data_IF_672236442487
#
_entry.id   IF_672236442487
#
_cell.length_a   1.000
_cell.length_b   1.000
_cell.length_c   1.000
_cell.angle_alpha   90.00
_cell.angle_beta   90.00
_cell.angle_gamma   90.00
#
_symmetry.space_group_name_H-M   'P 1'
#
loop_
_entity.id
_entity.type
_entity.pdbx_description
1 polymer ?
#
# COMPACT_ATOMS: atom_id res chain seq x y z
N UNK A 1 -27.26 -45.81 -47.20
CA UNK A 1 -28.27 -45.58 -45.99
C UNK A 1 -27.94 -46.73 -44.88
N UNK A 2 -27.92 -46.25 -43.75
CA UNK A 2 -27.64 -44.68 -43.33
C UNK A 2 -26.81 -45.16 -41.20
N UNK A 3 -25.81 -45.06 -41.23
CA UNK A 3 -24.63 -44.78 -40.20
C UNK A 3 -26.12 -44.12 -38.90
N UNK A 4 -25.46 -45.22 -37.83
CA UNK A 4 -26.52 -44.92 -36.67
C UNK A 4 -25.68 -43.69 -36.01
N UNK A 5 -26.57 -42.82 -35.70
CA UNK A 5 -26.12 -41.05 -34.77
C UNK A 5 -25.26 -41.55 -33.67
N UNK A 6 -24.56 -41.16 -33.11
CA UNK A 6 -24.08 -41.08 -31.70
C UNK A 6 -24.52 -40.41 -30.85
N UNK A 7 -25.05 -41.07 -29.70
CA UNK A 7 -25.64 -40.56 -28.15
C UNK A 7 -24.80 -39.56 -28.12
N UNK A 8 -25.29 -38.14 -27.35
CA UNK A 8 -25.02 -36.70 -26.83
C UNK A 8 -24.61 -37.25 -25.40
N UNK A 9 -23.73 -37.09 -24.94
CA UNK A 9 -23.01 -37.39 -23.45
C UNK A 9 -23.04 -36.26 -22.85
N UNK A 10 -23.43 -36.42 -21.75
CA UNK A 10 -24.23 -35.58 -21.00
C UNK A 10 -22.70 -34.76 -20.80
N UNK A 11 -23.20 -33.22 -20.89
CA UNK A 11 -22.33 -31.87 -20.22
C UNK A 11 -22.06 -31.70 -18.92
N UNK A 12 -20.59 -31.93 -18.39
CA UNK A 12 -20.38 -31.95 -17.07
C UNK A 12 -21.16 -30.64 -16.43
N UNK A 13 -22.45 -30.71 -15.59
CA UNK A 13 -22.49 -29.67 -15.01
C UNK A 13 -21.81 -28.62 -14.24
N UNK A 14 -21.70 -27.02 -14.12
CA UNK A 14 -20.60 -26.30 -13.45
C UNK A 14 -20.98 -26.41 -11.84
N UNK A 15 -19.50 -27.20 -11.42
CA UNK A 15 -20.23 -26.89 -9.98
C UNK A 15 -20.70 -25.68 -9.16
N UNK A 16 -21.15 -25.71 -8.39
CA UNK A 16 -21.94 -24.89 -7.62
C UNK A 16 -20.63 -24.48 -6.05
N UNK A 17 -19.76 -23.93 -6.66
CA UNK A 17 -18.72 -23.39 -6.02
C UNK A 17 -17.60 -22.17 -5.89
N UNK A 18 -18.00 -21.72 -7.27
CA UNK A 18 -17.35 -20.23 -7.49
C UNK A 18 -18.42 -19.18 -7.72
N UNK A 19 -18.44 -18.62 -6.33
CA UNK A 19 -19.33 -17.52 -6.33
C UNK A 19 -17.91 -16.78 -6.77
N UNK A 20 -18.08 -16.05 -7.44
CA UNK A 20 -17.51 -14.90 -7.47
C UNK A 20 -17.07 -13.87 -6.81
N UNK A 21 -16.00 -13.47 -5.57
CA UNK A 21 -15.55 -12.82 -4.82
C UNK A 21 -16.23 -11.35 -5.47
N UNK A 22 -17.76 -11.07 -5.45
CA UNK A 22 -18.61 -10.05 -5.05
C UNK A 22 -17.62 -8.77 -5.38
N UNK A 23 -17.22 -8.43 -5.90
CA UNK A 23 -16.03 -7.60 -6.22
C UNK A 23 -17.25 -6.14 -5.03
N UNK A 24 -16.82 -5.64 -3.50
CA UNK A 24 -16.65 -5.07 -2.52
C UNK A 24 -15.83 -3.88 -2.68
N UNK A 25 -16.44 -2.60 -2.95
CA UNK A 25 -15.59 -1.45 -3.74
C UNK A 25 -14.43 -1.07 -2.68
N UNK A 26 -12.88 -1.83 -2.67
CA UNK A 26 -12.09 -1.86 -1.95
C UNK A 26 -11.91 -0.45 -1.54
N UNK A 27 -12.15 -0.12 -0.48
CA UNK A 27 -11.26 1.47 -0.56
C UNK A 27 -9.76 1.64 -0.71
N UNK A 28 -9.82 2.01 -1.83
CA UNK A 28 -8.22 2.06 -2.51
C UNK A 28 -7.12 3.02 -2.10
N UNK A 29 -6.74 3.31 -0.88
CA UNK A 29 -5.92 4.10 -0.09
C UNK A 29 -4.03 4.59 -1.21
N UNK A 30 -4.39 5.36 -2.12
CA UNK A 30 -2.93 5.52 -3.21
C UNK A 30 -2.96 6.86 -3.27
N UNK A 31 -0.92 6.81 -3.10
CA UNK A 31 -0.90 8.30 -3.74
C UNK A 31 -0.63 8.48 -5.14
N UNK A 32 -1.60 9.33 -6.34
CA UNK A 32 -0.98 9.63 -7.32
C UNK A 32 0.02 9.58 -7.79
N UNK A 33 0.44 11.24 -6.36
CA UNK A 33 1.82 11.62 -6.77
C UNK A 33 3.22 10.23 -6.72
N UNK A 34 3.20 9.46 -5.93
CA UNK A 34 3.84 8.16 -5.77
C UNK A 34 3.86 7.61 -7.35
N UNK A 35 2.76 7.16 -7.61
CA UNK A 35 2.73 6.26 -8.64
C UNK A 35 3.62 7.33 -9.71
N UNK A 36 3.28 8.52 -10.09
CA UNK A 36 3.98 9.50 -11.33
C UNK A 36 5.47 9.48 -11.43
N UNK A 37 5.78 9.92 -10.47
CA UNK A 37 7.00 10.06 -9.62
C UNK A 37 7.81 8.60 -9.79
N UNK A 38 6.84 7.41 -9.63
CA UNK A 38 7.70 5.89 -9.67
C UNK A 38 7.86 6.06 -11.68
N UNK A 39 6.75 6.44 -12.49
CA UNK A 39 6.88 6.17 -13.70
C UNK A 39 7.81 7.20 -14.10
N UNK A 40 7.99 8.36 -13.56
CA UNK A 40 9.09 8.98 -13.91
C UNK A 40 10.48 8.69 -14.08
N UNK A 41 10.67 8.29 -13.03
CA UNK A 41 12.04 7.44 -12.07
C UNK A 41 12.72 6.36 -13.16
N UNK A 42 11.50 5.12 -13.30
CA UNK A 42 11.44 4.21 -14.36
C UNK A 42 11.71 4.71 -15.83
N UNK A 43 11.49 5.76 -16.49
CA UNK A 43 11.34 6.53 -17.74
C UNK A 43 13.34 6.98 -17.90
N UNK A 44 13.68 7.40 -16.81
CA UNK A 44 14.72 8.32 -16.58
C UNK A 44 15.99 6.97 -16.72
N UNK A 45 15.44 6.01 -15.85
CA UNK A 45 16.40 4.75 -15.51
C UNK A 45 16.68 3.80 -16.81
N UNK A 46 15.33 4.08 -17.70
CA UNK A 46 15.61 2.84 -18.66
C UNK A 46 16.46 3.88 -20.28
N UNK A 47 16.18 5.33 -20.13
CA UNK A 47 16.82 6.33 -20.99
C UNK A 47 18.68 6.13 -20.46
N UNK A 48 18.56 6.60 -19.27
CA UNK A 48 20.30 6.29 -19.38
C UNK A 48 20.82 4.92 -19.29
N UNK A 49 19.76 4.07 -19.12
CA UNK A 49 20.70 2.29 -18.96
C UNK A 49 20.70 2.33 -20.74
N UNK A 50 20.07 2.63 -21.45
CA UNK A 50 19.69 2.54 -22.96
C UNK A 50 20.97 3.78 -23.48
N UNK A 51 21.24 4.56 -23.23
CA UNK A 51 22.33 5.17 -23.83
C UNK A 51 23.61 4.29 -23.36
N UNK A 52 23.51 4.55 -22.32
CA UNK A 52 25.17 3.61 -21.48
C UNK A 52 25.10 1.82 -22.16
N UNK A 53 24.32 1.19 -22.62
CA UNK A 53 24.03 0.27 -23.43
C UNK A 53 24.09 0.92 -24.75
N UNK A 54 23.88 1.64 -25.26
CA UNK A 54 23.93 1.59 -26.54
C UNK A 54 25.99 2.95 -27.22
N UNK A 55 25.75 3.50 -26.32
CA UNK A 55 27.55 4.05 -25.88
C UNK A 55 28.57 3.51 -25.35
N UNK A 56 27.88 2.89 -24.65
CA UNK A 56 29.20 2.23 -23.26
C UNK A 56 29.81 1.48 -23.83
N UNK A 57 31.06 2.03 -23.71
CA UNK A 57 32.37 0.72 -24.33
C UNK A 57 32.63 -0.32 -22.79
N UNK A 58 33.33 -1.05 -23.18
CA UNK A 58 33.92 -2.13 -22.24
C UNK A 58 32.82 -2.47 -21.64
N UNK A 59 32.91 -2.73 -20.45
CA UNK A 59 31.84 -2.92 -19.19
C UNK A 59 30.91 -2.29 -18.90
N UNK A 60 30.83 -1.26 -19.70
CA UNK A 60 29.15 -0.08 -19.24
C UNK A 60 28.20 -0.72 -19.44
N UNK A 61 28.11 -1.40 -20.58
CA UNK A 61 26.51 -2.14 -21.07
C UNK A 61 26.18 -2.71 -20.05
N UNK A 62 26.99 -3.44 -19.40
CA UNK A 62 27.02 -4.88 -18.29
C UNK A 62 26.58 -4.23 -17.21
N UNK A 63 27.22 -3.02 -16.55
CA UNK A 63 26.78 -2.23 -15.54
C UNK A 63 25.46 -1.47 -15.49
N UNK A 64 24.99 -1.07 -16.93
CA UNK A 64 23.83 -0.36 -16.68
C UNK A 64 22.62 -1.29 -16.47
N UNK A 65 23.14 -3.05 -17.43
CA UNK A 65 21.95 -3.85 -17.20
C UNK A 65 21.72 -4.27 -15.80
N UNK A 66 22.61 -4.90 -15.10
CA UNK A 66 22.57 -4.88 -13.76
C UNK A 66 22.23 -3.96 -12.86
N UNK A 67 22.33 -2.68 -12.58
CA UNK A 67 22.00 -1.23 -12.82
C UNK A 67 20.40 -1.44 -12.34
N UNK A 68 19.62 -1.47 -13.80
CA UNK A 68 17.97 -1.77 -14.34
C UNK A 68 17.72 -2.98 -12.85
N UNK A 69 18.19 -4.17 -13.77
CA UNK A 69 17.34 -5.27 -12.79
C UNK A 69 17.70 -4.74 -11.04
N UNK A 70 18.67 -4.47 -10.56
CA UNK A 70 18.62 -3.72 -9.11
C UNK A 70 17.28 -2.67 -9.13
N UNK A 71 17.39 -1.51 -9.91
CA UNK A 71 16.63 -0.19 -9.97
C UNK A 71 15.46 -0.11 -9.76
N UNK A 72 15.11 -0.79 -10.98
CA UNK A 72 13.36 -1.17 -11.46
C UNK A 72 12.46 -1.95 -10.35
N UNK A 73 12.96 -3.20 -9.90
CA UNK A 73 11.81 -3.73 -8.74
C UNK A 73 12.31 -2.59 -7.22
N UNK A 74 13.37 -2.15 -7.27
CA UNK A 74 12.81 -1.28 -6.36
C UNK A 74 12.63 -0.05 -6.13
N UNK A 75 12.63 0.74 -7.65
CA UNK A 75 11.29 2.01 -7.63
C UNK A 75 9.43 1.49 -7.54
N UNK A 76 9.53 0.48 -8.14
CA UNK A 76 8.02 -0.44 -7.91
C UNK A 76 7.61 -0.57 -6.99
N UNK A 77 8.31 -0.96 -6.00
CA UNK A 77 8.27 -1.17 -4.53
C UNK A 77 8.29 -0.27 -3.77
N UNK A 78 8.71 0.70 -3.81
CA UNK A 78 8.60 2.30 -3.04
C UNK A 78 8.10 3.11 -3.58
N UNK A 79 7.33 2.95 -4.96
CA UNK A 79 6.25 4.22 -5.50
C UNK A 79 5.34 3.44 -6.10
N UNK A 80 5.41 2.44 -6.64
CA UNK A 80 4.15 2.08 -7.53
C UNK A 80 3.09 1.11 -6.48
N UNK A 81 3.78 0.39 -5.65
CA UNK A 81 3.51 -0.64 -4.86
C UNK A 81 2.73 -0.66 -3.74
N UNK A 82 3.11 0.16 -3.01
CA UNK A 82 2.47 0.87 -2.09
C UNK A 82 0.88 0.84 -2.10
N UNK A 83 0.01 0.63 -1.65
CA UNK A 83 -1.31 0.18 -1.20
C UNK A 83 -1.96 0.01 0.06
N UNK A 84 -3.00 0.55 0.62
CA UNK A 84 -3.68 0.47 1.44
C UNK A 84 -5.08 0.03 0.81
N UNK A 85 -5.51 -1.18 0.94
CA UNK A 85 -6.60 -1.65 0.90
C UNK A 85 -7.79 -2.08 1.77
N UNK A 86 -8.98 -1.20 1.96
CA UNK A 86 -10.02 -1.68 2.91
C UNK A 86 -11.80 -2.12 2.28
N UNK A 87 -11.61 -3.05 2.56
CA UNK A 87 -13.18 -3.73 2.37
C UNK A 87 -14.12 -4.01 3.60
N UNK A 88 -15.38 -4.70 3.28
CA UNK A 88 -16.06 -4.83 4.73
C UNK A 88 -15.67 -6.46 5.36
N UNK A 89 -14.90 -7.09 4.98
CA UNK A 89 -14.13 -8.33 5.50
C UNK A 89 -12.49 -8.36 6.10
N UNK A 90 -11.73 -7.53 5.54
CA UNK A 90 -10.64 -7.37 5.69
C UNK A 90 -9.39 -6.00 5.46
N UNK A 91 -8.56 -5.86 6.15
CA UNK A 91 -7.76 -4.58 5.79
C UNK A 91 -6.37 -5.22 5.06
N UNK A 92 -6.10 -5.15 3.92
CA UNK A 92 -5.07 -5.37 2.68
C UNK A 92 -3.96 -4.37 2.76
N UNK A 93 -2.95 -4.65 3.80
CA UNK A 93 -1.59 -3.80 3.32
C UNK A 93 -0.68 -3.84 2.37
N UNK A 94 -0.61 -3.26 1.18
CA UNK A 94 0.26 -3.68 0.85
C UNK A 94 1.74 -2.89 1.04
N UNK A 95 3.18 -3.04 1.33
CA UNK A 95 4.02 -2.60 1.61
C UNK A 95 5.50 -3.08 0.63
N UNK A 96 6.67 -2.12 0.50
CA UNK A 96 7.48 -2.46 -0.60
C UNK A 96 7.75 -3.93 -0.70
N UNK A 97 7.95 -4.82 0.10
CA UNK A 97 8.94 -5.94 0.16
C UNK A 97 7.62 -6.97 0.78
N UNK A 98 6.77 -6.60 1.42
CA UNK A 98 5.66 -7.74 1.91
C UNK A 98 4.02 -6.95 2.14
N UNK A 99 2.95 -8.13 1.63
CA UNK A 99 1.99 -7.47 2.03
C UNK A 99 1.32 -8.74 3.16
N UNK A 100 0.22 -7.60 3.81
CA UNK A 100 -0.18 -8.10 5.40
C UNK A 100 -1.56 -8.18 5.03
N UNK A 101 -2.59 -9.08 5.37
CA UNK A 101 -3.88 -8.95 5.15
C UNK A 101 -4.48 -9.51 6.92
N UNK A 102 -5.16 -9.01 7.18
CA UNK A 102 -5.62 -8.52 8.87
C UNK A 102 -7.47 -8.52 8.35
N UNK A 103 -7.72 -9.64 8.86
CA UNK A 103 -9.14 -9.53 9.06
C UNK A 103 -9.40 -8.83 10.45
N UNK A 104 -10.49 -7.69 10.16
CA UNK A 104 -11.33 -6.68 10.67
C UNK A 104 -11.29 -7.12 12.43
N UNK A 105 -11.37 -8.87 12.82
CA UNK A 105 -11.76 -9.30 14.29
C UNK A 105 -9.91 -9.25 14.68
N UNK A 106 -8.95 -9.79 14.23
CA UNK A 106 -7.38 -9.44 14.84
C UNK A 106 -7.05 -8.10 14.94
N UNK A 107 -7.94 -6.93 14.36
CA UNK A 107 -7.23 -5.55 14.29
C UNK A 107 -7.56 -5.19 15.77
N UNK A 108 -6.89 -4.55 17.18
CA UNK A 108 -7.19 -3.70 17.71
C UNK A 108 -7.18 -2.44 18.07
N UNK A 109 -6.47 -1.63 16.97
CA UNK A 109 -6.70 -0.48 16.52
C UNK A 109 -5.73 0.14 15.67
N UNK A 110 -5.74 1.29 14.95
CA UNK A 110 -5.00 1.95 13.82
C UNK A 110 -4.71 3.27 14.66
N UNK A 111 -3.64 3.69 14.90
CA UNK A 111 -2.68 4.88 15.07
C UNK A 111 -2.50 5.51 13.99
N UNK A 112 -2.55 6.51 14.00
CA UNK A 112 -1.07 7.61 13.37
C UNK A 112 -0.04 8.45 14.14
N UNK A 113 0.48 7.51 14.36
CA UNK A 113 2.12 8.39 15.22
C UNK A 113 3.01 8.93 14.33
N UNK A 114 4.39 8.72 14.50
CA UNK A 114 5.20 8.84 13.43
C UNK A 114 5.17 7.99 12.56
N UNK A 115 4.26 6.85 12.21
CA UNK A 115 3.96 6.24 11.45
C UNK A 115 2.52 5.97 11.09
N UNK A 116 1.61 5.41 9.75
CA UNK A 116 0.41 4.76 10.16
C UNK A 116 0.94 3.64 10.48
N UNK A 117 0.00 3.12 11.67
CA UNK A 117 0.25 1.35 12.33
C UNK A 117 -1.56 0.95 12.34
N UNK A 118 -0.89 -0.23 12.26
CA UNK A 118 -2.31 -1.08 12.61
C UNK A 118 -1.99 -2.55 13.54
N UNK A 119 -2.29 -2.37 15.01
CA UNK A 119 -2.21 -3.20 16.03
C UNK A 119 -3.25 -4.63 15.84
N UNK A 120 -2.42 -5.47 16.27
CA UNK A 120 -3.56 -6.71 16.60
C UNK A 120 -3.87 -6.91 17.74
N UNK A 121 -5.11 -7.84 18.15
CA UNK A 121 -5.03 -8.14 19.25
C UNK A 121 -4.17 -8.98 20.35
N UNK A 122 -3.35 -9.77 19.44
CA UNK A 122 -2.24 -10.66 19.97
C UNK A 122 -0.81 -9.66 19.99
N UNK A 123 -0.84 -8.20 20.25
CA UNK A 123 -0.09 -6.82 19.96
C UNK A 123 1.14 -7.10 18.85
N UNK A 124 0.86 -7.47 17.46
CA UNK A 124 1.95 -7.43 16.69
C UNK A 124 1.27 -6.05 15.83
N UNK A 125 2.43 -5.38 15.52
CA UNK A 125 2.33 -3.90 14.47
C UNK A 125 2.87 -4.07 13.15
N UNK A 126 1.78 -3.74 12.57
CA UNK A 126 2.18 -3.62 11.25
C UNK A 126 1.79 -1.95 10.29
N UNK A 127 2.82 -1.59 10.02
CA UNK A 127 3.11 -0.16 9.13
C UNK A 127 2.59 -0.04 7.88
N UNK A 128 2.23 1.11 7.97
CA UNK A 128 0.73 1.58 6.68
C UNK A 128 1.81 2.29 5.94
N UNK A 129 2.65 2.47 4.97
CA UNK A 129 3.51 2.94 4.06
C UNK A 129 2.57 4.01 3.30
N UNK A 130 1.76 3.73 2.38
CA UNK A 130 0.72 3.94 1.59
C UNK A 130 -0.18 5.55 2.04
N UNK A 131 -0.50 5.24 3.34
CA UNK A 131 -1.10 6.04 4.33
C UNK A 131 -0.24 7.61 4.74
N UNK A 132 -0.12 8.50 4.21
CA UNK A 132 1.05 9.42 4.50
C UNK A 132 0.62 10.29 5.49
N UNK A 133 2.09 10.24 6.69
CA UNK A 133 1.74 10.93 7.95
C UNK A 133 1.85 12.42 7.30
N UNK A 134 0.51 12.69 8.28
CA UNK A 134 0.38 14.79 8.15
C UNK A 134 0.97 15.30 9.21
N UNK A 135 2.84 15.00 9.12
CA UNK A 135 3.56 15.92 9.70
C UNK A 135 3.44 17.51 9.42
N UNK A 136 3.41 17.77 8.63
CA UNK A 136 2.94 19.43 7.98
C UNK A 136 1.91 20.07 8.75
N UNK A 137 0.65 18.69 8.91
CA UNK A 137 -0.62 19.59 9.29
C UNK A 137 -0.43 19.63 11.13
N UNK A 138 0.49 18.61 11.59
CA UNK A 138 0.65 18.51 13.11
C UNK A 138 1.76 19.89 13.26
N UNK A 139 2.47 20.28 12.54
CA UNK A 139 2.95 21.81 12.81
C UNK A 139 1.86 22.93 12.55
N UNK A 140 1.19 22.59 11.24
CA UNK A 140 0.18 23.57 11.32
C UNK A 140 -1.33 23.50 12.86
N UNK A 141 -1.48 22.29 13.15
CA UNK A 141 -1.92 22.75 14.70
C UNK A 141 -1.27 23.12 15.60
N UNK A 142 -0.34 22.58 15.45
CA UNK A 142 0.46 23.46 16.89
C UNK A 142 0.92 25.16 17.21
N UNK A 143 0.84 25.22 15.53
CA UNK A 143 0.96 26.92 15.48
C UNK A 143 -0.43 27.78 15.60
N UNK A 144 -1.19 26.44 15.39
CA UNK A 144 -2.88 26.79 15.25
C UNK A 144 -3.60 27.38 17.16
N UNK A 145 -2.97 26.14 17.89
CA UNK A 145 -3.05 25.81 19.15
C UNK A 145 -2.54 27.29 19.72
N UNK A 146 -1.38 27.37 19.85
CA UNK A 146 -0.44 27.95 20.28
C UNK A 146 -1.42 29.85 19.42
N UNK A 147 -1.74 30.40 18.68
CA UNK A 147 -2.50 31.14 18.53
C UNK A 147 -3.97 31.43 19.11
N UNK A 148 -4.29 30.08 19.33
CA UNK A 148 -6.25 30.63 19.89
C UNK A 148 -5.74 30.56 21.11
N UNK A 149 -4.01 30.30 21.95
CA UNK A 149 -4.22 29.92 23.62
C UNK A 149 -3.89 31.58 22.91
N UNK A 150 -3.56 32.19 22.64
CA UNK A 150 -3.25 33.82 22.91
C UNK A 150 -4.71 34.92 21.99
N UNK A 151 -5.32 34.38 21.21
CA UNK A 151 -6.40 34.93 20.94
C UNK A 151 -7.82 35.12 21.87
N UNK A 152 -7.75 33.66 22.57
CA UNK A 152 -9.08 34.00 23.97
C UNK A 152 -8.31 33.06 25.08
N UNK A 153 -7.70 34.14 26.04
CA UNK A 153 -7.44 34.31 27.45
C UNK A 153 -8.72 33.71 28.49
N UNK A 154 -9.90 34.11 27.68
CA UNK A 154 -10.96 34.40 28.76
C UNK A 154 -11.55 33.23 28.59
N UNK A 155 -11.78 32.11 27.79
CA UNK A 155 -12.32 31.36 27.43
C UNK A 155 -13.75 31.47 26.97
N UNK A 156 -14.00 32.41 26.21
CA UNK A 156 -15.10 32.87 25.34
C UNK A 156 -15.64 32.42 23.95
N UNK A 157 -14.59 31.57 23.71
CA UNK A 157 -15.04 30.81 22.27
C UNK A 157 -16.05 29.77 22.56
N UNK A 158 -17.27 29.10 22.35
CA UNK A 158 -17.72 28.45 22.25
C UNK A 158 -17.25 27.31 21.62
N UNK A 159 -17.55 26.09 22.80
CA UNK A 159 -16.59 24.61 22.24
C UNK A 159 -17.03 24.05 21.05
N UNK A 160 -18.57 24.10 21.13
CA UNK A 160 -19.37 23.40 19.53
C UNK A 160 -18.85 24.06 18.48
N UNK A 161 -18.74 25.38 18.59
CA UNK A 161 -18.45 25.81 17.17
C UNK A 161 -16.61 25.54 16.79
N UNK A 162 -16.06 25.28 17.45
CA UNK A 162 -14.50 24.95 17.53
C UNK A 162 -14.66 23.50 17.05
N UNK A 163 -15.00 22.83 17.79
CA UNK A 163 -15.35 21.18 17.37
C UNK A 163 -15.97 20.83 15.63
N UNK A 164 -17.09 21.82 15.55
CA UNK A 164 -17.50 21.45 14.34
C UNK A 164 -16.77 22.18 13.04
N UNK A 165 -15.89 23.20 13.41
CA UNK A 165 -15.18 23.81 12.31
C UNK A 165 -13.58 23.14 12.39
N UNK A 166 -13.25 22.33 13.31
CA UNK A 166 -12.42 21.16 13.77
C UNK A 166 -12.24 19.84 12.71
N UNK A 167 -13.42 20.00 13.13
CA UNK A 167 -14.48 18.05 12.25
C UNK A 167 -14.25 18.25 10.72
N UNK A 168 -14.33 20.17 10.50
CA UNK A 168 -14.36 20.15 8.70
C UNK A 168 -13.09 20.61 8.91
N UNK A 169 -11.80 19.97 9.26
CA UNK A 169 -10.68 20.80 8.79
C UNK A 169 -9.33 19.58 8.93
N UNK A 170 -10.29 18.47 9.32
CA UNK A 170 -9.25 17.18 9.85
C UNK A 170 -8.26 16.57 8.48
N UNK A 171 -7.52 16.63 8.53
CA UNK A 171 -5.82 16.26 7.37
C UNK A 171 -6.92 15.34 6.35
N UNK A 172 -6.51 14.56 5.37
CA UNK A 172 -6.99 13.46 4.74
C UNK A 172 -6.85 12.68 5.13
N UNK A 173 -5.06 12.59 5.42
CA UNK A 173 -4.60 11.29 6.60
C UNK A 173 -5.33 11.23 7.76
N UNK A 174 -6.08 12.15 8.59
CA UNK A 174 -6.47 11.68 9.61
C UNK A 174 -7.68 11.50 9.64
N UNK A 175 -8.39 11.74 8.24
CA UNK A 175 -9.94 11.02 8.13
C UNK A 175 -9.33 9.65 7.79
N UNK A 176 -8.37 9.32 6.87
CA UNK A 176 -7.95 7.99 6.28
C UNK A 176 -7.98 7.03 7.44
N UNK A 177 -7.63 7.48 8.45
CA UNK A 177 -7.34 6.77 9.94
C UNK A 177 -8.15 6.52 10.67
N UNK A 178 -9.41 7.60 10.77
CA UNK A 178 -10.63 7.30 11.45
C UNK A 178 -11.79 6.75 10.51
N UNK A 179 -11.55 6.87 9.59
CA UNK A 179 -12.31 5.69 8.45
C UNK A 179 -11.99 4.36 8.69
N UNK A 180 -10.77 3.86 8.70
CA UNK A 180 -10.34 2.85 8.86
C UNK A 180 -10.73 2.26 10.54
N UNK A 181 -10.65 2.98 11.49
CA UNK A 181 -11.29 2.26 13.03
C UNK A 181 -12.62 2.42 12.47
N UNK A 182 -13.88 3.62 12.05
CA UNK A 182 -15.11 3.05 12.23
C UNK A 182 -14.90 1.75 11.01
N UNK A 183 -14.27 1.80 10.08
CA UNK A 183 -14.81 0.27 9.44
C UNK A 183 -14.36 -1.54 10.29
N UNK A 184 -12.86 -0.93 10.95
CA UNK A 184 -13.05 -2.32 11.93
C UNK A 184 -13.97 -2.68 12.88
N UNK A 185 -14.40 -1.16 13.54
CA UNK A 185 -15.74 -1.35 14.95
C UNK A 185 -16.74 -1.63 14.52
N UNK A 186 -17.61 -1.42 13.00
CA UNK A 186 -18.25 -2.11 12.54
C UNK A 186 -18.44 -3.45 12.26
N UNK A 187 -16.97 -3.66 11.68
CA UNK A 187 -17.34 -5.76 10.91
C UNK A 187 -16.32 -6.41 11.99
N UNK A 188 -16.17 -5.88 13.06
CA UNK A 188 -15.33 -7.17 14.19
C UNK A 188 -16.01 -8.02 14.70
N UNK A 189 -17.85 -7.80 14.66
CA UNK A 189 -18.39 -9.05 15.38
C UNK A 189 -18.57 -9.87 13.84
N UNK A 190 -18.41 -9.09 12.30
CA UNK A 190 -19.05 -10.09 11.42
C UNK A 190 -18.18 -11.57 11.44
N UNK A 191 -18.95 -12.55 11.17
CA UNK A 191 -18.24 -13.61 10.88
C UNK A 191 -17.04 -13.99 9.46
N UNK A 192 -17.41 -12.94 8.83
CA UNK A 192 -16.58 -12.61 7.24
C UNK A 192 -15.24 -12.26 7.69
N UNK A 193 -15.40 -11.22 8.54
CA UNK A 193 -13.78 -10.75 9.08
C UNK A 193 -13.33 -11.57 10.19
N UNK A 194 -13.81 -12.64 10.82
CA UNK A 194 -12.97 -13.43 10.92
C UNK A 194 -11.80 -14.37 10.91
N UNK A 195 -10.74 -14.34 11.29
CA UNK A 195 -9.59 -15.37 10.71
C UNK A 195 -8.17 -14.24 11.25
N UNK A 196 -7.23 -15.58 10.87
CA UNK A 196 -5.75 -14.93 11.31
C UNK A 196 -5.14 -13.77 10.25
N UNK A 197 -4.14 -13.20 11.14
CA UNK A 197 -3.02 -12.51 10.25
C UNK A 197 -2.61 -13.11 9.40
N UNK A 198 -2.49 -12.85 8.03
CA UNK A 198 -1.51 -13.48 6.72
C UNK A 198 -0.25 -12.27 6.04
N UNK A 199 1.13 -12.86 6.07
CA UNK A 199 1.88 -11.79 5.82
C UNK A 199 2.59 -12.91 5.04
N UNK A 200 2.80 -12.13 3.41
CA UNK A 200 3.23 -12.83 2.33
C UNK A 200 4.27 -12.16 1.88
N UNK A 201 5.64 -12.41 1.71
CA UNK A 201 6.75 -11.78 1.05
C UNK A 201 6.88 -11.41 -0.44
N UNK A 202 7.08 -10.71 -0.84
CA UNK A 202 7.31 -10.04 -2.04
C UNK A 202 8.72 -10.57 -2.82
N UNK A 203 8.97 -12.04 -3.19
CA UNK A 203 9.83 -12.35 -3.61
C UNK A 203 9.79 -12.09 -5.08
N UNK A 204 8.97 -11.39 -6.37
CA UNK A 204 8.68 -11.09 -7.44
C UNK A 204 9.80 -9.78 -7.20
N UNK A 205 10.09 -8.92 -6.23
CA UNK A 205 10.59 -7.67 -5.78
C UNK A 205 11.76 -7.91 -5.39
N UNK A 206 12.34 -8.82 -4.32
CA UNK A 206 12.96 -9.09 -3.85
C UNK A 206 14.12 -9.94 -4.58
N UNK A 207 13.86 -10.85 -5.10
CA UNK A 207 14.85 -11.59 -5.75
C UNK A 207 15.31 -11.00 -6.74
N UNK A 208 15.05 -10.70 -7.79
CA UNK A 208 15.29 -9.51 -8.96
C UNK A 208 16.27 -8.09 -8.34
N UNK A 209 15.78 -8.19 -6.86
CA UNK A 209 16.52 -7.03 -5.93
C UNK A 209 18.03 -7.14 -5.96
N UNK A 210 17.91 -8.52 -5.25
CA UNK A 210 19.19 -9.35 -5.06
C UNK A 210 20.16 -9.86 -6.14
N UNK A 211 19.38 -9.98 -7.24
CA UNK A 211 20.25 -10.35 -8.37
C UNK A 211 20.66 -9.11 -8.84
N UNK A 212 19.90 -8.40 -9.27
CA UNK A 212 20.75 -6.59 -9.61
C UNK A 212 21.94 -6.21 -8.77
N UNK A 213 22.06 -6.47 -7.08
CA UNK A 213 22.97 -6.35 -6.15
C UNK A 213 24.28 -7.27 -6.76
N UNK A 214 23.63 -8.87 -6.72
CA UNK A 214 24.70 -9.29 -6.59
C UNK A 214 25.73 -9.48 -8.25
N UNK A 215 25.18 -9.20 -9.34
CA UNK A 215 25.60 -8.46 -10.54
C UNK A 215 26.42 -7.54 -10.67
N UNK A 216 25.91 -6.43 -9.44
CA UNK A 216 26.76 -5.09 -9.45
C UNK A 216 27.97 -5.73 -8.74
N UNK A 217 27.90 -6.36 -7.27
CA UNK A 217 28.89 -6.26 -6.76
C UNK A 217 29.71 -7.02 -7.51
N UNK A 218 29.35 -8.49 -8.33
CA UNK A 218 30.68 -9.27 -8.64
C UNK A 218 31.49 -8.35 -9.78
N UNK A 219 30.49 -7.72 -10.71
CA UNK A 219 30.92 -6.65 -11.40
C UNK A 219 32.14 -5.66 -10.82
N UNK A 220 32.18 -5.13 -10.13
CA UNK A 220 32.79 -4.30 -9.68
C UNK A 220 34.13 -5.17 -8.80
N UNK A 221 34.09 -6.30 -8.24
CA UNK A 221 35.03 -6.98 -7.66
C UNK A 221 35.76 -7.54 -8.12
N UNK A 222 35.42 -7.99 -9.94
CA UNK A 222 35.98 -8.52 -10.57
C UNK A 222 36.63 -7.24 -12.12
N UNK A 223 35.94 -6.13 -11.58
CA UNK A 223 36.73 -4.92 -12.51
C UNK A 223 37.74 -4.46 -12.15
#
# INVERSE_FOLDING_TARGET
MTTPEPTPEPRPEPSPGSTPEQSYADRVFRSPLGIASGVFLLVLAAVFAGDAMLRGEGRTPWLALAGLVLAVPLIVAFTIRPAVYANDRRLRIRNPFRSVTLPWASVADVRAGYSSEVFTQEGDKYQLWAVPVSLRQRKKAARRAARASQDDPHGRTSVTADVRQSAARTAPTDQTVADLRELAERHAGSPEAQGEPRVRWAYEIIAPAVVGLLLLVVLGATG
#
